data_IF_587938218411
#
_entry.id   IF_587938218411
#
_cell.length_a   1.000
_cell.length_b   1.000
_cell.length_c   1.000
_cell.angle_alpha   90.00
_cell.angle_beta   90.00
_cell.angle_gamma   90.00
#
_symmetry.space_group_name_H-M   'P 1'
#
loop_
_entity.id
_entity.type
_entity.pdbx_description
1 polymer ?
#
# COMPACT_ATOMS: atom_id res chain seq x y z
N UNK A 1 -15.93 11.33 -10.32
CA UNK A 1 -15.89 10.38 -8.98
C UNK A 1 -17.20 10.18 -8.54
N UNK A 2 -17.52 8.77 -8.91
CA UNK A 2 -18.65 8.38 -8.47
C UNK A 2 -18.64 8.18 -6.89
N UNK A 3 -19.64 8.60 -6.59
CA UNK A 3 -20.00 8.53 -4.92
C UNK A 3 -20.68 6.86 -5.21
N UNK A 4 -20.00 5.80 -4.11
CA UNK A 4 -20.78 4.78 -3.54
C UNK A 4 -21.57 5.36 -2.08
N UNK A 5 -22.57 5.58 -2.34
CA UNK A 5 -23.73 4.89 -1.16
C UNK A 5 -23.26 3.83 -0.25
N UNK A 6 -23.85 3.72 0.79
CA UNK A 6 -23.72 2.64 1.43
C UNK A 6 -25.97 2.22 1.75
N UNK A 7 -25.89 1.13 0.93
CA UNK A 7 -27.35 1.01 1.11
C UNK A 7 -28.38 0.33 2.41
N UNK A 8 -27.52 -0.10 3.18
CA UNK A 8 -27.88 0.03 4.46
C UNK A 8 -27.26 -0.09 5.53
N UNK A 9 -27.58 1.51 6.05
CA UNK A 9 -26.45 2.31 6.77
C UNK A 9 -27.03 2.39 8.20
N UNK A 10 -26.61 1.77 9.25
CA UNK A 10 -27.47 1.67 10.51
C UNK A 10 -26.81 2.87 11.22
N UNK A 11 -27.50 4.42 11.54
CA UNK A 11 -27.34 4.82 12.91
C UNK A 11 -27.11 4.78 13.83
N UNK A 12 -27.34 3.73 14.26
CA UNK A 12 -27.65 3.29 16.11
C UNK A 12 -25.83 2.21 16.36
N UNK A 13 -25.00 2.18 14.83
CA UNK A 13 -23.66 1.30 15.35
C UNK A 13 -22.93 1.98 16.32
N UNK A 14 -21.82 1.90 16.81
CA UNK A 14 -21.12 3.18 17.48
C UNK A 14 -20.20 3.46 16.75
N UNK A 15 -20.10 4.64 16.26
CA UNK A 15 -18.73 5.28 15.35
C UNK A 15 -17.47 5.06 15.96
N UNK A 16 -16.55 4.35 15.24
CA UNK A 16 -14.74 3.89 15.61
C UNK A 16 -14.22 5.47 14.55
N UNK A 17 -12.99 5.30 14.67
CA UNK A 17 -12.33 6.39 14.32
C UNK A 17 -11.22 5.79 13.59
N UNK A 18 -10.56 5.25 12.72
CA UNK A 18 -9.83 4.56 11.79
C UNK A 18 -8.83 5.80 11.54
N UNK A 19 -7.20 4.98 12.37
CA UNK A 19 -5.68 5.41 11.83
C UNK A 19 -5.14 4.74 10.57
N UNK A 20 -5.46 5.46 9.56
CA UNK A 20 -4.45 4.43 8.69
C UNK A 20 -3.05 5.11 8.76
N UNK A 21 -1.74 4.12 8.81
CA UNK A 21 -0.59 4.62 8.86
C UNK A 21 -0.22 3.98 7.35
N UNK A 22 0.19 4.74 6.54
CA UNK A 22 0.51 4.57 4.88
C UNK A 22 2.12 4.92 4.98
N UNK A 23 2.74 3.81 3.81
CA UNK A 23 3.77 3.69 3.31
C UNK A 23 4.22 3.77 2.12
N UNK A 24 4.80 4.02 1.40
CA UNK A 24 5.07 4.00 0.18
C UNK A 24 4.95 2.48 -0.73
N UNK A 25 5.39 1.35 -0.19
CA UNK A 25 5.10 0.14 -0.36
C UNK A 25 6.71 -0.69 -0.96
N UNK A 26 6.78 -1.89 -0.76
CA UNK A 26 7.50 -2.82 -1.11
C UNK A 26 6.85 -3.82 -2.22
N UNK A 27 7.89 -4.82 -3.24
CA UNK A 27 7.98 -5.80 -3.72
C UNK A 27 7.41 -7.23 -2.55
N UNK A 28 6.41 -8.17 -2.92
CA UNK A 28 6.26 -9.25 -2.08
C UNK A 28 7.32 -10.08 -1.81
N UNK A 29 8.08 -10.45 -2.83
CA UNK A 29 9.55 -10.80 -2.64
C UNK A 29 10.94 -10.02 -3.55
N UNK A 30 11.88 -10.37 -3.10
CA UNK A 30 12.95 -10.03 -3.55
C UNK A 30 13.15 -10.47 -5.40
N UNK A 31 12.55 -11.96 -5.24
CA UNK A 31 12.12 -12.39 -6.99
C UNK A 31 12.00 -11.53 -8.12
N UNK A 32 12.78 -11.40 -8.87
CA UNK A 32 12.65 -10.84 -10.75
C UNK A 32 11.41 -10.39 -10.81
N UNK A 33 10.31 -11.27 -10.78
CA UNK A 33 9.00 -11.20 -11.05
C UNK A 33 8.48 -10.61 -9.93
N UNK A 34 8.31 -10.37 -8.93
CA UNK A 34 7.48 -9.65 -8.03
C UNK A 34 7.68 -8.24 -7.99
N UNK A 35 9.59 -7.69 -8.12
CA UNK A 35 9.91 -6.45 -8.07
C UNK A 35 9.49 -6.27 -8.98
N UNK A 36 9.43 -6.82 -10.36
CA UNK A 36 8.70 -6.49 -11.91
C UNK A 36 7.50 -5.90 -11.60
N UNK A 37 6.47 -6.23 -11.07
CA UNK A 37 5.26 -6.32 -10.84
C UNK A 37 4.85 -4.93 -9.76
N UNK A 38 5.80 -4.77 -9.00
CA UNK A 38 6.20 -3.82 -8.28
C UNK A 38 6.11 -2.54 -8.82
N UNK A 39 7.25 -2.74 -9.41
CA UNK A 39 7.87 -1.54 -10.35
C UNK A 39 7.27 -1.14 -11.31
N UNK A 40 6.13 -1.89 -12.21
CA UNK A 40 5.31 -1.46 -12.97
C UNK A 40 4.50 -0.73 -12.56
N UNK A 41 3.96 -1.46 -11.16
CA UNK A 41 2.52 -0.37 -10.65
C UNK A 41 3.18 0.81 -10.02
N UNK A 42 4.58 1.05 -9.44
CA UNK A 42 4.84 2.12 -9.01
C UNK A 42 5.10 3.06 -10.37
N UNK A 43 6.26 2.77 -11.17
CA UNK A 43 6.16 3.96 -13.12
C UNK A 43 5.46 3.83 -13.15
N UNK A 44 4.09 3.47 -13.28
CA UNK A 44 3.23 3.65 -13.89
C UNK A 44 1.94 4.42 -13.54
N UNK A 45 2.40 5.19 -12.51
CA UNK A 45 1.66 6.52 -11.63
C UNK A 45 1.97 7.96 -12.02
N UNK A 46 1.32 8.09 -13.01
CA UNK A 46 1.71 9.76 -13.24
C UNK A 46 1.91 10.89 -12.43
N UNK A 47 1.93 10.20 -11.11
CA UNK A 47 2.05 11.53 -9.71
C UNK A 47 3.91 11.10 -10.02
N UNK A 48 4.08 10.08 -10.27
CA UNK A 48 5.74 9.29 -9.90
C UNK A 48 6.95 9.86 -11.54
N UNK A 49 5.82 9.62 -12.77
CA UNK A 49 6.48 10.00 -13.47
C UNK A 49 5.79 10.99 -14.39
N UNK A 50 6.07 12.04 -14.81
CA UNK A 50 5.32 13.29 -15.53
C UNK A 50 6.02 13.34 -17.11
N UNK A 51 5.66 12.08 -17.67
CA UNK A 51 6.08 11.95 -19.06
C UNK A 51 4.88 11.62 -19.56
N UNK A 52 4.39 11.58 -20.78
CA UNK A 52 3.31 12.06 -21.48
C UNK A 52 3.04 10.36 -21.87
N UNK A 53 1.74 9.43 -21.14
CA UNK A 53 1.58 8.33 -21.33
C UNK A 53 1.99 7.11 -22.37
N UNK A 54 1.06 7.97 -23.35
CA UNK A 54 2.09 6.61 -24.90
C UNK A 54 3.26 6.69 -24.84
N UNK A 55 4.50 7.65 -24.90
CA UNK A 55 5.37 7.51 -24.79
C UNK A 55 6.22 6.29 -23.14
N UNK A 56 5.81 7.00 -21.93
CA UNK A 56 6.25 6.45 -21.11
C UNK A 56 6.03 5.03 -21.31
N UNK A 57 4.92 4.52 -21.57
CA UNK A 57 4.62 3.13 -21.57
C UNK A 57 4.95 2.23 -22.44
N UNK A 58 5.62 3.28 -23.73
CA UNK A 58 7.00 2.16 -24.48
C UNK A 58 8.10 2.17 -23.80
N UNK A 59 8.60 3.19 -23.33
CA UNK A 59 10.04 3.24 -22.68
C UNK A 59 9.80 2.02 -21.08
N UNK A 60 8.82 2.01 -20.22
CA UNK A 60 8.35 1.49 -19.26
C UNK A 60 8.66 -0.21 -19.60
N UNK A 61 7.95 -0.74 -20.76
CA UNK A 61 7.42 -2.02 -20.96
C UNK A 61 8.74 -2.26 -22.00
N UNK A 62 9.31 -1.56 -22.70
CA UNK A 62 10.32 -1.83 -24.07
C UNK A 62 11.69 -1.62 -23.42
N UNK A 63 12.11 -1.08 -22.47
CA UNK A 63 13.59 -1.14 -21.86
C UNK A 63 13.34 -0.89 -20.02
N UNK A 64 12.49 -0.34 -19.11
CA UNK A 64 12.80 -0.35 -17.87
C UNK A 64 12.26 -1.71 -17.50
N UNK A 65 11.12 -1.88 -17.71
CA UNK A 65 10.48 -3.69 -17.40
C UNK A 65 11.62 -5.05 -17.57
N UNK A 66 12.23 -4.59 -18.90
CA UNK A 66 13.00 -5.83 -19.18
C UNK A 66 14.38 -5.98 -18.33
N UNK A 67 15.24 -4.81 -18.25
CA UNK A 67 16.62 -4.58 -17.62
C UNK A 67 16.60 -4.90 -16.36
N UNK A 68 15.42 -3.48 -15.66
CA UNK A 68 15.71 -3.16 -14.00
C UNK A 68 15.20 -3.94 -13.51
N UNK A 69 14.04 -4.70 -13.17
CA UNK A 69 13.86 -5.53 -12.00
C UNK A 69 15.02 -6.80 -11.93
N UNK A 70 15.91 -7.48 -12.78
CA UNK A 70 16.74 -7.88 -12.10
C UNK A 70 18.39 -7.42 -11.75
N UNK A 71 18.62 -6.41 -11.82
CA UNK A 71 19.11 -5.10 -11.14
C UNK A 71 18.45 -4.91 -9.74
N UNK A 72 17.58 -4.37 -9.72
CA UNK A 72 16.99 -4.19 -8.63
C UNK A 72 16.49 -4.95 -7.77
N UNK A 73 16.29 -6.88 -8.18
CA UNK A 73 16.09 -8.01 -7.23
C UNK A 73 17.40 -7.99 -6.74
N UNK A 74 18.16 -8.01 -7.29
CA UNK A 74 19.69 -7.69 -6.34
C UNK A 74 19.85 -7.05 -4.98
N UNK A 75 19.02 -6.09 -5.43
CA UNK A 75 19.32 -5.03 -4.29
C UNK A 75 18.77 -5.05 -3.29
N UNK A 76 17.25 -5.48 -3.59
CA UNK A 76 16.46 -6.04 -2.55
C UNK A 76 16.43 -7.23 -2.18
N UNK A 77 17.39 -8.20 -1.98
CA UNK A 77 17.88 -9.31 -1.98
C UNK A 77 19.05 -8.82 -0.94
N UNK A 78 19.47 -8.44 -0.80
CA UNK A 78 20.78 -7.85 -0.22
C UNK A 78 20.36 -6.94 1.61
N UNK A 79 19.15 -6.42 1.05
CA UNK A 79 18.49 -5.96 2.54
C UNK A 79 17.21 -7.01 2.75
N UNK A 80 16.82 -7.66 2.42
CA UNK A 80 15.62 -8.84 2.70
C UNK A 80 16.08 -9.42 4.16
N UNK A 81 15.17 -9.48 4.77
CA UNK A 81 15.50 -10.27 6.19
C UNK A 81 14.75 -11.62 6.22
N UNK A 82 14.92 -12.51 7.16
CA UNK A 82 14.13 -13.74 6.95
C UNK A 82 12.98 -13.37 7.42
N UNK A 83 12.18 -12.18 8.40
CA UNK A 83 10.59 -11.23 8.25
C UNK A 83 10.43 -11.32 7.24
N UNK A 84 11.27 -10.42 5.96
CA UNK A 84 10.27 -10.10 4.49
C UNK A 84 11.64 -8.95 4.56
N UNK A 85 10.40 -8.07 3.74
CA UNK A 85 11.22 -6.60 3.66
C UNK A 85 11.18 -5.52 4.65
N UNK A 86 12.34 -5.15 5.20
CA UNK A 86 12.08 -4.33 6.33
C UNK A 86 11.33 -3.22 6.47
N UNK A 87 11.05 -2.48 4.93
CA UNK A 87 10.01 -0.93 4.79
C UNK A 87 8.71 -1.98 5.47
N UNK A 88 8.20 -3.47 4.77
CA UNK A 88 7.08 -3.53 5.01
C UNK A 88 6.94 -4.40 7.00
N UNK A 89 8.07 -5.03 7.17
CA UNK A 89 8.39 -5.38 8.90
C UNK A 89 8.21 -4.28 10.19
N UNK A 90 8.76 -3.37 9.52
CA UNK A 90 9.48 -2.13 10.34
C UNK A 90 7.47 -1.33 10.54
N UNK A 91 6.74 -1.26 9.27
CA UNK A 91 5.46 -0.49 8.88
C UNK A 91 4.48 -1.47 9.89
N UNK A 92 4.58 -2.53 9.84
CA UNK A 92 3.64 -3.51 10.45
C UNK A 92 3.98 -3.49 12.47
N UNK A 93 5.20 -3.83 12.75
CA UNK A 93 5.11 -3.41 13.75
C UNK A 93 5.20 -2.03 14.58
N UNK A 94 5.15 -0.85 13.95
CA UNK A 94 4.69 0.53 14.37
C UNK A 94 3.48 0.44 14.54
N UNK A 95 2.61 0.01 13.33
CA UNK A 95 0.98 -0.52 13.44
C UNK A 95 0.52 -0.96 14.80
N UNK A 96 1.24 -2.34 14.90
CA UNK A 96 1.00 -3.20 16.20
C UNK A 96 1.35 -2.14 17.58
N UNK A 97 2.53 -1.57 17.78
CA UNK A 97 2.80 -0.72 18.86
C UNK A 97 1.79 0.42 18.90
N UNK A 98 1.24 1.34 17.98
CA UNK A 98 0.13 2.30 17.82
C UNK A 98 -1.18 1.68 18.31
N UNK A 99 -1.46 0.65 17.80
CA UNK A 99 -2.67 0.14 18.38
C UNK A 99 -3.08 -0.77 19.82
N UNK A 100 -1.67 -0.67 20.07
CA UNK A 100 -1.63 -1.42 21.42
C UNK A 100 -1.79 -0.63 22.71
N UNK A 101 -1.94 1.29 22.17
CA UNK A 101 -1.46 2.34 23.00
C UNK A 101 -2.86 3.33 22.41
N UNK A 102 -4.20 2.33 21.90
CA UNK A 102 -5.08 3.33 21.47
C UNK A 102 -6.31 2.67 22.01
N UNK A 103 -7.39 3.40 22.49
CA UNK A 103 -8.28 2.90 23.04
C UNK A 103 -9.56 1.96 21.62
N UNK A 104 -10.10 1.64 22.70
CA UNK A 104 -11.31 0.51 21.51
C UNK A 104 -11.58 0.79 20.93
N UNK A 105 -12.02 1.89 20.85
CA UNK A 105 -13.13 2.36 19.90
C UNK A 105 -11.95 2.62 18.61
N UNK A 106 -11.11 2.77 18.57
CA UNK A 106 -9.87 3.15 17.39
C UNK A 106 -9.31 2.19 17.00
N UNK A 107 -9.21 2.17 15.54
CA UNK A 107 -8.99 1.20 14.68
C UNK A 107 -7.82 1.64 13.70
N UNK A 108 -6.90 0.72 13.94
CA UNK A 108 -5.07 1.20 13.21
C UNK A 108 -4.91 -0.02 12.61
N UNK A 109 -4.94 0.93 10.87
CA UNK A 109 -4.53 -0.12 10.02
C UNK A 109 -3.18 0.04 9.27
N UNK A 110 -1.94 -0.70 8.70
CA UNK A 110 -1.38 -0.44 7.16
C UNK A 110 -1.92 -0.01 6.34
N UNK A 111 -1.38 0.59 4.91
CA UNK A 111 -1.72 0.55 4.17
C UNK A 111 -0.42 0.87 3.24
N UNK A 112 -0.02 0.07 2.33
CA UNK A 112 0.93 0.56 0.89
C UNK A 112 0.15 1.28 -0.37
N UNK A 113 0.78 2.42 -0.51
CA UNK A 113 0.84 3.00 -1.89
C UNK A 113 0.57 2.12 -3.16
N UNK A 114 1.75 1.46 -3.07
CA UNK A 114 2.03 0.19 -3.73
C UNK A 114 2.15 -1.07 -3.51
N UNK A 115 1.36 -2.06 -3.80
CA UNK A 115 1.88 -3.71 -3.32
C UNK A 115 0.91 -3.64 -2.34
N UNK A 116 1.19 -4.31 -1.24
CA UNK A 116 0.34 -5.26 -0.10
C UNK A 116 0.87 -4.85 1.04
N UNK A 117 0.02 -4.73 2.40
CA UNK A 117 -1.19 -4.12 2.28
C UNK A 117 -2.23 -2.82 1.24
N UNK A 118 -3.23 -3.44 0.24
CA UNK A 118 -3.59 -2.61 -0.80
C UNK A 118 -4.14 -1.52 -0.04
N UNK A 119 -4.04 0.05 -0.32
CA UNK A 119 -5.08 0.77 -0.20
C UNK A 119 -6.59 1.02 0.15
N UNK A 120 -7.09 0.01 -1.49
CA UNK A 120 -8.15 0.36 -1.14
C UNK A 120 -8.70 -0.87 -0.19
N UNK A 121 -8.56 -2.36 -0.24
CA UNK A 121 -8.85 -3.24 0.99
C UNK A 121 -8.81 -2.67 1.72
N UNK A 122 -7.71 -2.16 2.55
CA UNK A 122 -7.57 -1.74 3.70
C UNK A 122 -8.55 -0.46 4.14
N UNK A 123 -8.84 0.66 3.56
CA UNK A 123 -9.93 1.44 3.51
C UNK A 123 -11.46 0.89 3.75
N UNK A 124 -11.71 -0.36 2.46
CA UNK A 124 -12.87 -1.15 2.47
C UNK A 124 -13.27 -1.89 4.03
N UNK A 125 -12.07 -2.45 4.38
CA UNK A 125 -12.15 -2.69 6.17
C UNK A 125 -12.22 -2.13 7.33
N UNK A 126 -11.75 -0.85 7.60
CA UNK A 126 -12.08 0.49 8.11
C UNK A 126 -13.95 0.79 8.17
N UNK A 127 -14.17 0.80 6.83
CA UNK A 127 -15.28 1.04 6.52
C UNK A 127 -16.07 0.13 6.79
N UNK A 128 -16.17 -1.40 7.12
CA UNK A 128 -16.96 -2.58 7.55
C UNK A 128 -16.78 -2.45 8.64
N UNK A 129 -15.70 -1.83 9.16
CA UNK A 129 -15.88 -1.52 11.44
C UNK A 129 -16.19 -0.48 11.39
N UNK A 130 -17.18 0.29 10.80
CA UNK A 130 -18.01 1.28 11.27
C UNK A 130 -16.88 2.53 11.16
N UNK A 131 -15.61 2.34 10.87
CA UNK A 131 -15.17 4.31 10.79
C UNK A 131 -15.76 4.99 10.03
N UNK A 132 -16.26 5.88 10.54
CA UNK A 132 -16.58 6.97 10.33
C UNK A 132 -15.51 8.52 9.76
N UNK A 133 -14.71 8.37 11.42
CA UNK A 133 -13.43 9.36 10.55
C UNK A 133 -12.26 8.55 10.49
N UNK A 134 -11.50 9.43 9.58
CA UNK A 134 -10.05 8.70 9.23
C UNK A 134 -9.39 9.59 9.55
N UNK A 135 -8.01 8.87 10.11
CA UNK A 135 -6.53 9.98 10.30
C UNK A 135 -5.63 9.42 9.17
N UNK A 136 -4.83 9.86 8.52
CA UNK A 136 -4.10 9.18 7.73
C UNK A 136 -2.75 9.76 7.94
N UNK A 137 -1.59 9.12 8.22
CA UNK A 137 -0.40 9.52 8.77
C UNK A 137 0.57 8.74 7.51
#
# INVERSE_FOLDING_TARGET
MKYVGEQEFDHKNPQRTGVLICNLGTPESYKVKDVRSFLKEFLSDGRVIEIPKAIWWFILNGIILRFRPKKSAKLYESVWTEEGSPLLVYSQKIVEKVRALMPENIEVELAMRYGKPEMEKTLLSLKDKNCRNLIVL
#
